data_IF_184705687030
#
_entry.id   IF_184705687030
#
_cell.length_a   1.000
_cell.length_b   1.000
_cell.length_c   1.000
_cell.angle_alpha   90.00
_cell.angle_beta   90.00
_cell.angle_gamma   90.00
#
_symmetry.space_group_name_H-M   'P 1'
#
loop_
_entity.id
_entity.type
_entity.pdbx_description
1 polymer ?
#
# COMPACT_ATOMS: atom_id res chain seq x y z
N UNK A 1 -6.44 21.96 -29.96
CA UNK A 1 -5.75 20.88 -29.45
C UNK A 1 -6.43 19.40 -30.51
N UNK A 2 -6.09 18.93 -30.68
CA UNK A 2 -6.31 17.09 -31.96
C UNK A 2 -7.22 16.99 -30.46
N UNK A 3 -7.99 15.60 -30.83
CA UNK A 3 -8.11 14.55 -29.82
C UNK A 3 -7.17 14.16 -29.05
N UNK A 4 -5.86 13.84 -30.06
CA UNK A 4 -5.18 12.95 -28.95
C UNK A 4 -4.24 13.61 -28.33
N UNK A 5 -4.44 15.09 -28.35
CA UNK A 5 -3.62 16.04 -27.19
C UNK A 5 -4.70 15.71 -25.99
N UNK A 6 -5.65 14.92 -25.56
CA UNK A 6 -5.99 14.75 -24.57
C UNK A 6 -6.37 13.09 -23.94
N UNK A 7 -5.40 12.16 -24.60
CA UNK A 7 -5.26 11.02 -24.56
C UNK A 7 -4.78 10.18 -23.75
N UNK A 8 -5.00 9.80 -22.55
CA UNK A 8 -4.07 9.75 -21.06
C UNK A 8 -4.19 7.96 -21.19
N UNK A 9 -3.55 7.33 -20.84
CA UNK A 9 -2.73 5.80 -20.46
C UNK A 9 -2.58 5.61 -19.15
N UNK A 10 -3.46 5.55 -18.44
CA UNK A 10 -3.18 4.37 -17.46
C UNK A 10 -2.73 3.21 -16.81
N UNK A 11 -1.59 2.87 -16.70
CA UNK A 11 -1.55 1.46 -16.43
C UNK A 11 -1.46 1.12 -15.08
N UNK A 12 -2.40 -0.11 -14.71
CA UNK A 12 -2.92 -0.35 -13.39
C UNK A 12 -4.25 0.07 -12.87
N UNK A 13 -4.76 -0.59 -12.07
CA UNK A 13 -6.24 -0.54 -11.94
C UNK A 13 -6.47 -0.18 -10.26
N UNK A 14 -5.16 0.07 -9.52
CA UNK A 14 -5.16 0.14 -8.10
C UNK A 14 -5.34 1.43 -7.81
N UNK A 15 -5.27 2.25 -6.32
CA UNK A 15 -5.83 3.31 -6.44
C UNK A 15 -4.72 4.60 -6.56
N UNK A 16 -3.63 4.20 -6.94
CA UNK A 16 -2.79 5.62 -7.91
C UNK A 16 -3.31 5.22 -9.06
N UNK A 17 -3.69 4.15 -9.93
CA UNK A 17 -4.36 4.09 -11.90
C UNK A 17 -5.68 5.15 -11.40
N UNK A 18 -6.62 4.34 -10.18
CA UNK A 18 -7.73 5.22 -10.19
C UNK A 18 -8.04 6.28 -10.03
N UNK A 19 -7.55 6.46 -8.97
CA UNK A 19 -7.16 8.23 -8.34
C UNK A 19 -6.96 9.29 -9.95
N UNK A 20 -5.61 8.69 -10.33
CA UNK A 20 -4.88 9.21 -11.50
C UNK A 20 -6.68 9.43 -12.70
N UNK A 21 -7.09 8.43 -13.35
CA UNK A 21 -8.18 8.45 -14.01
C UNK A 21 -9.23 9.37 -13.91
N UNK A 22 -9.38 9.18 -12.51
CA UNK A 22 -10.42 9.83 -12.29
C UNK A 22 -10.35 11.86 -12.21
N UNK A 23 -9.37 11.81 -11.57
CA UNK A 23 -9.06 13.33 -11.89
C UNK A 23 -8.85 13.80 -13.42
N UNK A 24 -8.28 13.50 -13.58
CA UNK A 24 -7.57 13.58 -15.33
C UNK A 24 -9.30 13.62 -16.20
N UNK A 25 -9.98 12.81 -15.97
CA UNK A 25 -11.57 12.25 -16.73
C UNK A 25 -11.83 14.05 -15.89
N UNK A 26 -12.12 14.66 -14.73
CA UNK A 26 -12.67 15.24 -14.34
C UNK A 26 -12.40 16.29 -14.87
N UNK A 27 -10.71 16.86 -15.44
CA UNK A 27 -10.15 18.05 -15.98
C UNK A 27 -10.24 17.70 -17.36
N UNK A 28 -11.13 16.93 -17.95
CA UNK A 28 -11.71 17.10 -19.59
C UNK A 28 -10.84 15.68 -20.37
N UNK A 29 -9.71 14.91 -19.81
CA UNK A 29 -9.19 14.37 -20.45
C UNK A 29 -10.01 12.84 -20.66
N UNK A 30 -9.62 12.29 -21.86
CA UNK A 30 -9.85 10.59 -22.15
C UNK A 30 -9.19 9.78 -21.90
N UNK A 31 -9.62 9.12 -20.62
CA UNK A 31 -8.61 7.88 -20.46
C UNK A 31 -8.71 6.47 -20.10
N UNK A 32 -7.26 6.05 -20.73
CA UNK A 32 -7.73 4.37 -21.18
C UNK A 32 -6.97 3.67 -20.08
N UNK A 33 -7.72 3.14 -19.07
CA UNK A 33 -7.17 2.39 -17.87
C UNK A 33 -6.75 0.75 -18.16
N UNK A 34 -6.03 0.52 -18.16
CA UNK A 34 -5.77 -1.12 -18.62
C UNK A 34 -5.43 -1.56 -17.08
N UNK A 35 -5.12 -2.57 -16.93
CA UNK A 35 -5.02 -3.84 -15.63
C UNK A 35 -4.63 -5.30 -16.36
N UNK A 36 -4.04 -5.73 -15.61
CA UNK A 36 -3.23 -7.40 -16.43
C UNK A 36 -4.01 -7.95 -15.55
N UNK A 37 -4.52 -7.77 -14.40
CA UNK A 37 -5.72 -8.50 -13.47
C UNK A 37 -7.16 -8.78 -14.50
N UNK A 38 -7.63 -9.48 -14.02
CA UNK A 38 -9.08 -9.94 -14.17
C UNK A 38 -10.07 -9.26 -13.54
N UNK A 39 -9.77 -7.82 -12.75
CA UNK A 39 -10.61 -6.95 -11.61
C UNK A 39 -9.79 -5.48 -11.71
N UNK A 40 -10.53 -4.66 -11.12
CA UNK A 40 -10.00 -3.38 -10.61
C UNK A 40 -9.55 -3.91 -8.91
N UNK A 41 -9.02 -2.34 -9.06
CA UNK A 41 -8.60 -2.14 -7.20
C UNK A 41 -7.45 -2.65 -6.78
N UNK A 42 -6.91 -3.19 -7.85
CA UNK A 42 -5.35 -3.93 -7.42
C UNK A 42 -5.52 -4.69 -6.47
N UNK A 43 -4.49 -3.97 -5.05
CA UNK A 43 -4.18 -5.30 -3.76
C UNK A 43 -5.55 -5.02 -2.80
N UNK A 44 -6.34 -3.91 -3.17
CA UNK A 44 -7.56 -3.87 -2.57
C UNK A 44 -8.62 -4.20 -2.58
N UNK A 45 -8.74 -5.37 -3.76
CA UNK A 45 -9.50 -5.79 -4.31
C UNK A 45 -10.42 -7.21 -3.70
N UNK A 46 -11.46 -6.78 -3.08
CA UNK A 46 -12.78 -7.60 -2.47
C UNK A 46 -13.71 -8.01 -3.53
N UNK A 47 -13.86 -9.42 -2.64
CA UNK A 47 -14.79 -10.11 -2.97
C UNK A 47 -15.95 -10.60 -1.67
N UNK A 48 -17.22 -11.18 -1.92
CA UNK A 48 -18.53 -11.70 -1.19
C UNK A 48 -18.07 -13.20 -1.16
N UNK A 49 -17.17 -13.99 -0.34
CA UNK A 49 -17.05 -15.39 -0.78
C UNK A 49 -18.30 -16.52 -0.51
N UNK A 50 -18.51 -17.39 -0.60
CA UNK A 50 -19.69 -18.54 -0.31
C UNK A 50 -20.20 -18.78 0.90
N UNK A 51 -19.52 -17.91 1.75
CA UNK A 51 -20.21 -17.74 3.19
C UNK A 51 -20.78 -16.70 3.20
N UNK A 52 -20.92 -15.98 2.39
CA UNK A 52 -21.52 -14.44 2.69
C UNK A 52 -20.24 -13.18 3.80
N UNK A 53 -19.52 -13.92 3.51
CA UNK A 53 -18.27 -13.16 4.08
C UNK A 53 -17.93 -12.56 3.01
N UNK A 54 -16.94 -10.64 2.76
CA UNK A 54 -16.43 -9.97 2.53
C UNK A 54 -14.82 -10.20 2.98
N UNK A 55 -14.19 -10.72 2.21
CA UNK A 55 -12.73 -10.87 1.88
C UNK A 55 -12.04 -10.69 0.91
N UNK A 56 -10.87 -9.92 1.56
CA UNK A 56 -9.71 -9.28 0.68
C UNK A 56 -9.20 -10.30 0.10
N UNK A 57 -8.99 -10.30 -1.51
CA UNK A 57 -8.24 -11.05 -1.81
C UNK A 57 -6.45 -11.20 -1.87
N UNK A 58 -6.06 -10.14 -1.52
CA UNK A 58 -4.69 -9.93 -1.51
C UNK A 58 -3.85 -9.65 0.02
N UNK A 59 -5.04 -9.86 1.17
CA UNK A 59 -4.70 -9.28 2.51
C UNK A 59 -5.50 -8.44 3.08
N UNK A 60 -5.48 -7.96 4.34
CA UNK A 60 -6.41 -6.83 5.08
C UNK A 60 -6.06 -5.73 4.62
N UNK A 61 -6.32 -4.98 3.94
CA UNK A 61 -6.80 -3.84 3.79
C UNK A 61 -7.35 -2.42 4.57
N UNK A 62 -6.63 -1.76 5.35
CA UNK A 62 -7.39 -1.48 6.67
C UNK A 62 -7.15 0.33 6.42
N UNK A 63 -7.88 0.80 6.39
CA UNK A 63 -7.91 2.74 5.87
C UNK A 63 -7.54 3.38 7.33
N UNK A 64 -6.70 4.16 7.23
CA UNK A 64 -6.33 5.14 8.16
C UNK A 64 -5.42 6.13 7.50
N UNK A 65 -5.94 7.34 8.18
CA UNK A 65 -5.18 8.35 8.04
C UNK A 65 -5.21 10.07 8.74
N UNK A 66 -4.39 10.73 8.70
CA UNK A 66 -4.48 12.00 9.44
C UNK A 66 -5.37 13.37 8.34
N UNK A 67 -5.03 13.05 6.82
CA UNK A 67 -5.39 13.38 5.62
C UNK A 67 -6.29 13.78 5.39
N UNK A 68 -7.48 14.84 5.76
CA UNK A 68 -8.60 15.60 5.98
C UNK A 68 -8.74 15.11 3.73
N UNK A 69 -8.25 16.03 3.09
CA UNK A 69 -8.61 15.67 1.75
C UNK A 69 -8.48 14.30 1.05
N UNK A 70 -8.03 12.97 1.72
CA UNK A 70 -7.88 12.15 1.04
C UNK A 70 -9.17 11.59 1.85
N UNK A 71 -9.52 11.84 2.97
CA UNK A 71 -10.85 11.41 3.52
C UNK A 71 -12.31 11.44 2.71
N UNK A 72 -12.30 13.57 2.21
CA UNK A 72 -12.84 13.81 1.25
C UNK A 72 -13.21 13.48 0.08
N UNK A 73 -11.89 12.89 -0.71
CA UNK A 73 -11.70 12.28 -1.60
C UNK A 73 -12.64 11.14 -2.08
N UNK A 74 -12.42 9.88 -0.89
CA UNK A 74 -12.94 8.95 -0.85
C UNK A 74 -14.55 9.10 -0.73
N UNK A 75 -14.95 9.25 0.32
CA UNK A 75 -15.93 9.73 0.55
C UNK A 75 -17.52 10.05 -0.49
N UNK A 76 -16.79 10.59 -1.46
CA UNK A 76 -17.63 10.59 -2.68
C UNK A 76 -17.96 9.73 -3.54
N UNK A 77 -17.23 8.87 -2.86
CA UNK A 77 -17.56 7.15 -3.65
C UNK A 77 -17.64 5.85 -3.15
N UNK A 78 -17.73 5.86 -1.46
CA UNK A 78 -18.09 5.08 -0.98
C UNK A 78 -18.31 6.00 0.52
N UNK A 79 -19.49 5.22 1.62
CA UNK A 79 -19.75 5.44 2.54
C UNK A 79 -18.88 5.19 3.50
N UNK A 80 -17.93 6.20 4.52
CA UNK A 80 -17.09 6.07 5.45
C UNK A 80 -17.84 5.00 7.09
N UNK A 81 -17.25 3.67 7.00
CA UNK A 81 -17.46 2.98 8.41
C UNK A 81 -16.35 3.24 9.32
N UNK A 82 -16.72 3.85 10.47
CA UNK A 82 -15.78 4.37 11.56
C UNK A 82 -15.42 2.76 11.78
N UNK A 83 -13.71 2.56 12.00
CA UNK A 83 -13.15 1.13 12.52
C UNK A 83 -11.78 1.45 13.09
N UNK A 84 -11.78 1.48 14.72
CA UNK A 84 -10.35 1.32 15.07
C UNK A 84 -10.05 -0.22 15.06
N UNK A 85 -8.64 -0.62 14.57
CA UNK A 85 -8.24 -1.85 14.27
C UNK A 85 -7.07 -2.10 15.72
N UNK A 86 -7.12 -3.56 15.94
CA UNK A 86 -5.93 -3.75 16.90
C UNK A 86 -6.09 -5.44 16.33
N UNK A 87 -4.88 -5.46 17.20
CA UNK A 87 -3.87 -6.32 16.96
C UNK A 87 -3.55 -6.85 18.05
N UNK A 88 -3.63 -8.71 18.40
CA UNK A 88 -3.13 -9.87 19.13
C UNK A 88 -2.09 -10.16 18.89
N UNK A 89 -1.19 -10.37 19.75
CA UNK A 89 0.19 -11.74 19.38
C UNK A 89 0.08 -12.60 20.38
N UNK A 90 0.01 -13.70 19.46
CA UNK A 90 0.06 -15.14 20.39
C UNK A 90 1.72 -15.09 20.70
N UNK A 91 2.37 -15.11 21.69
CA UNK A 91 3.58 -15.12 21.77
C UNK A 91 3.47 -16.46 22.92
N UNK A 92 2.92 -17.34 23.61
CA UNK A 92 2.78 -18.91 23.36
C UNK A 92 1.48 -19.06 23.19
N UNK A 93 1.44 -20.24 23.07
CA UNK A 93 0.32 -21.23 22.97
C UNK A 93 -1.21 -20.90 23.95
N UNK A 94 -0.85 -20.21 24.83
CA UNK A 94 -2.08 -19.63 25.87
C UNK A 94 -1.79 -18.01 26.18
N UNK A 95 -1.17 -17.54 25.60
CA UNK A 95 -0.84 -15.86 25.87
C UNK A 95 -1.04 -15.61 24.63
N UNK A 96 -1.88 -14.39 24.67
CA UNK A 96 -2.17 -13.80 23.42
C UNK A 96 -2.62 -12.11 24.30
N UNK A 97 -1.29 -11.38 23.57
CA UNK A 97 -1.09 -10.32 24.66
C UNK A 97 -1.17 -9.07 23.32
N UNK A 98 -1.98 -7.60 23.95
CA UNK A 98 -1.92 -6.19 23.17
C UNK A 98 -0.32 -6.25 22.00
N UNK A 99 -1.05 -5.51 20.89
CA UNK A 99 0.23 -5.36 19.70
C UNK A 99 -0.61 -3.96 18.98
N UNK A 100 0.58 -2.96 19.03
CA UNK A 100 1.33 -2.53 19.57
C UNK A 100 1.89 -3.03 21.38
N UNK A 101 3.41 -3.20 21.02
CA UNK A 101 3.69 -3.62 22.42
C UNK A 101 3.56 -2.61 23.91
N UNK A 102 2.42 -2.18 24.62
CA UNK A 102 2.14 -1.79 25.79
C UNK A 102 2.32 -2.29 27.03
N UNK A 103 2.10 -1.39 28.19
CA UNK A 103 2.15 -1.52 29.36
C UNK A 103 1.33 -2.87 29.80
N UNK A 104 0.06 -3.66 29.19
CA UNK A 104 -0.47 -4.88 29.59
C UNK A 104 0.44 -5.93 28.99
N UNK A 105 1.30 -5.44 27.63
CA UNK A 105 1.85 -6.63 26.93
C UNK A 105 3.00 -6.55 27.52
N UNK A 106 3.67 -5.70 28.53
CA UNK A 106 4.83 -6.13 29.32
C UNK A 106 4.45 -6.61 30.70
N UNK A 107 3.16 -6.00 31.08
CA UNK A 107 3.19 -6.63 32.69
C UNK A 107 2.87 -8.23 32.72
N UNK A 108 2.10 -8.55 31.17
CA UNK A 108 1.54 -10.38 31.05
C UNK A 108 3.04 -10.93 30.33
N UNK A 109 3.99 -10.66 29.69
CA UNK A 109 4.92 -10.66 29.68
C UNK A 109 6.08 -10.97 30.61
N UNK A 110 6.50 -10.61 31.64
CA UNK A 110 6.99 -10.48 32.42
C UNK A 110 6.50 -10.96 34.08
N UNK A 111 5.46 -11.49 33.74
CA UNK A 111 4.59 -11.27 34.59
C UNK A 111 4.89 -10.61 36.00
N UNK A 112 5.03 -9.25 35.48
CA UNK A 112 5.62 -7.73 37.20
C UNK A 112 4.38 -6.99 36.33
N UNK A 113 3.31 -6.66 37.72
CA UNK A 113 2.22 -5.84 37.67
C UNK A 113 3.46 -4.51 37.73
N UNK A 114 2.56 -3.79 36.82
CA UNK A 114 2.95 -2.31 36.46
C UNK A 114 1.97 -1.31 36.57
N UNK A 115 1.56 -0.98 37.50
CA UNK A 115 -0.04 0.05 37.97
C UNK A 115 0.17 0.98 36.78
N UNK A 116 1.31 1.72 36.12
CA UNK A 116 0.73 2.93 35.60
C UNK A 116 1.90 3.13 34.69
N UNK A 117 2.02 4.03 33.82
CA UNK A 117 3.05 4.39 32.49
C UNK A 117 4.12 4.45 32.99
N UNK A 118 4.11 5.13 33.87
CA UNK A 118 5.86 5.73 34.69
C UNK A 118 6.69 4.51 35.04
N UNK A 119 5.98 3.46 35.96
CA UNK A 119 6.21 1.92 35.90
C UNK A 119 6.89 1.44 34.99
N UNK A 120 5.97 1.26 33.84
CA UNK A 120 6.45 0.48 32.38
C UNK A 120 7.30 1.18 31.64
N UNK A 121 7.78 2.66 32.07
CA UNK A 121 8.79 3.51 31.20
C UNK A 121 9.73 3.30 32.33
N UNK A 122 9.94 3.04 33.41
CA UNK A 122 11.13 2.92 34.28
C UNK A 122 11.49 1.06 34.07
N UNK A 123 10.57 0.05 34.12
CA UNK A 123 10.83 -1.47 34.04
C UNK A 123 11.39 -1.43 32.26
N UNK A 124 11.15 -0.54 31.47
CA UNK A 124 11.59 -0.68 29.71
C UNK A 124 12.93 -0.66 30.01
N UNK A 125 13.45 1.22 30.52
CA UNK A 125 14.57 1.64 30.90
C UNK A 125 15.82 0.57 31.51
N UNK A 126 15.53 -0.17 32.27
CA UNK A 126 15.94 -1.35 32.58
C UNK A 126 16.66 -2.96 31.84
N UNK A 127 15.31 -2.39 30.74
CA UNK A 127 15.81 -3.92 29.94
C UNK A 127 16.29 -3.15 28.09
N UNK A 128 16.38 -1.98 27.58
CA UNK A 128 16.57 -1.34 27.28
C UNK A 128 18.71 -1.65 27.23
N UNK A 129 19.17 -1.80 26.19
CA UNK A 129 20.51 -1.62 25.69
C UNK A 129 21.10 -0.06 25.64
N UNK A 130 22.21 0.11 25.99
CA UNK A 130 22.68 1.61 25.98
C UNK A 130 23.09 2.20 24.26
N UNK A 131 22.49 2.16 23.70
CA UNK A 131 22.96 2.02 22.24
C UNK A 131 22.78 3.70 21.71
N UNK A 132 23.74 4.00 21.48
CA UNK A 132 23.64 5.41 21.27
C UNK A 132 22.48 5.62 19.66
N UNK A 133 23.32 5.02 18.46
CA UNK A 133 23.17 5.20 17.42
C UNK A 133 22.85 3.55 16.54
N UNK A 134 21.83 2.80 16.39
CA UNK A 134 21.59 2.25 16.32
C UNK A 134 21.79 1.92 14.48
N UNK A 135 22.32 0.64 14.19
CA UNK A 135 23.15 0.66 13.21
C UNK A 135 21.75 -0.22 12.13
N UNK A 136 20.80 -0.87 12.70
CA UNK A 136 20.11 -2.08 12.34
C UNK A 136 18.77 -2.00 12.86
N UNK A 137 18.06 -2.84 12.60
CA UNK A 137 16.67 -3.25 13.34
C UNK A 137 16.64 -3.73 14.42
N UNK A 138 18.05 -4.56 14.90
CA UNK A 138 18.33 -5.56 16.15
C UNK A 138 18.36 -4.43 16.57
N UNK A 139 19.88 -3.35 16.92
CA UNK A 139 19.86 -2.82 17.60
C UNK A 139 19.12 -1.22 18.24
N UNK A 140 18.23 -0.91 17.07
CA UNK A 140 17.11 -0.24 17.51
C UNK A 140 15.86 -0.57 18.50
N UNK A 141 15.73 -2.19 18.28
CA UNK A 141 14.83 -2.64 19.28
C UNK A 141 15.43 -3.13 20.68
N UNK A 142 16.92 -3.45 20.75
CA UNK A 142 17.52 -3.36 21.74
C UNK A 142 17.72 -2.17 22.88
N UNK A 143 17.29 -1.56 21.87
CA UNK A 143 17.85 -0.03 22.98
C UNK A 143 16.39 0.50 23.57
N UNK A 144 15.36 -0.33 22.63
CA UNK A 144 14.20 0.40 23.24
C UNK A 144 13.56 -0.23 23.87
N UNK A 145 13.28 -2.04 23.78
CA UNK A 145 12.52 -2.57 24.35
C UNK A 145 13.68 -3.82 25.04
N UNK A 146 14.59 -3.92 24.86
CA UNK A 146 15.68 -5.20 25.33
C UNK A 146 15.34 -5.99 24.66
N UNK A 147 16.71 -7.51 24.07
CA UNK A 147 16.16 -8.36 23.56
C UNK A 147 15.10 -9.36 24.07
N UNK A 148 14.40 -9.52 25.34
CA UNK A 148 13.59 -10.76 25.25
C UNK A 148 12.46 -10.30 25.00
N UNK A 149 11.84 -8.58 24.84
CA UNK A 149 10.54 -8.23 23.71
C UNK A 149 11.43 -8.55 22.44
N UNK A 150 12.15 -8.04 21.70
CA UNK A 150 12.37 -8.32 20.72
C UNK A 150 12.66 -9.43 20.14
N UNK A 151 13.05 -10.31 20.78
CA UNK A 151 13.34 -11.92 20.34
C UNK A 151 11.70 -12.55 20.25
N UNK A 152 11.23 -12.08 21.19
CA UNK A 152 9.78 -12.45 21.32
C UNK A 152 8.90 -11.95 20.51
N UNK A 153 8.93 -10.77 20.28
CA UNK A 153 7.78 -10.31 19.23
C UNK A 153 8.21 -10.01 17.52
N UNK A 154 9.68 -9.38 17.71
CA UNK A 154 10.17 -8.60 16.27
C UNK A 154 10.96 -10.29 15.44
N UNK A 155 12.25 -10.67 16.21
CA UNK A 155 12.96 -11.54 15.18
C UNK A 155 12.03 -12.67 14.89
N UNK A 156 11.12 -13.60 15.41
CA UNK A 156 10.46 -14.89 14.31
C UNK A 156 9.93 -14.69 13.58
N UNK A 157 8.88 -13.42 13.92
CA UNK A 157 7.86 -12.72 12.80
C UNK A 157 8.79 -11.91 11.68
N UNK A 158 9.71 -11.17 11.66
CA UNK A 158 10.80 -10.73 11.03
C UNK A 158 11.29 -11.32 10.20
N UNK A 159 12.06 -12.70 10.46
CA UNK A 159 12.33 -13.90 9.95
C UNK A 159 11.28 -14.40 8.94
N UNK A 160 10.35 -14.89 9.66
CA UNK A 160 9.20 -15.10 8.66
C UNK A 160 8.91 -14.49 7.42
N UNK A 161 8.37 -13.04 7.92
CA UNK A 161 7.89 -11.97 7.01
C UNK A 161 8.69 -11.56 6.12
N UNK A 162 10.11 -11.80 5.97
CA UNK A 162 11.20 -11.40 5.25
C UNK A 162 12.65 -11.86 4.97
N UNK A 163 12.24 -12.99 5.56
CA UNK A 163 13.29 -14.66 5.54
C UNK A 163 15.03 -13.45 5.82
N UNK A 164 15.05 -12.68 6.41
CA UNK A 164 16.23 -11.70 6.89
C UNK A 164 16.28 -11.86 8.30
N UNK A 165 17.54 -11.90 9.34
CA UNK A 165 17.57 -11.47 10.19
C UNK A 165 17.50 -10.43 10.53
N UNK A 166 17.22 -9.74 11.90
CA UNK A 166 17.11 -8.34 12.18
C UNK A 166 18.72 -7.12 11.64
N UNK A 167 19.60 -8.33 12.05
CA UNK A 167 20.71 -7.55 12.39
C UNK A 167 20.96 -7.13 10.51
N UNK A 168 20.43 -7.67 9.70
CA UNK A 168 20.30 -7.25 8.70
C UNK A 168 19.77 -6.26 7.50
N UNK A 169 18.42 -5.52 8.56
CA UNK A 169 17.65 -5.10 8.16
C UNK A 169 17.57 -3.65 8.33
N UNK A 170 17.03 -2.58 7.28
CA UNK A 170 17.19 -1.09 8.09
C UNK A 170 16.19 -0.67 9.30
N UNK A 171 16.88 -0.17 10.44
CA UNK A 171 15.77 0.42 11.54
C UNK A 171 14.58 0.57 10.86
N UNK A 172 14.74 1.60 9.78
CA UNK A 172 13.48 2.29 9.23
C UNK A 172 11.74 0.95 8.81
N UNK A 173 12.16 -0.33 9.34
CA UNK A 173 11.18 -1.17 8.85
C UNK A 173 10.51 -0.87 10.38
N UNK A 174 11.14 -1.27 11.31
CA UNK A 174 10.64 -1.78 12.39
C UNK A 174 10.15 -0.57 13.42
N UNK A 175 11.08 0.95 12.77
CA UNK A 175 10.34 2.44 13.80
C UNK A 175 9.22 2.32 13.24
N UNK A 176 8.55 1.80 12.60
CA UNK A 176 6.90 1.86 12.01
C UNK A 176 6.02 1.94 13.21
N UNK A 177 6.82 0.33 13.96
CA UNK A 177 5.74 -0.08 14.93
C UNK A 177 5.65 0.95 16.16
N UNK A 178 4.37 1.41 16.42
CA UNK A 178 5.13 2.33 18.11
C UNK A 178 5.24 1.72 18.82
N UNK A 179 5.95 1.90 19.94
CA UNK A 179 6.76 1.31 21.25
C UNK A 179 6.15 2.24 22.15
N UNK A 180 4.73 1.33 23.06
CA UNK A 180 4.38 2.23 24.42
C UNK A 180 4.13 1.76 25.36
N UNK A 181 3.88 2.84 26.35
CA UNK A 181 3.92 2.54 27.76
C UNK A 181 2.63 2.48 28.45
N UNK A 182 1.95 2.83 27.89
CA UNK A 182 0.41 2.89 28.29
C UNK A 182 -0.33 2.08 27.97
N UNK A 183 -2.06 2.35 27.92
CA UNK A 183 -2.49 0.96 27.72
C UNK A 183 -3.53 0.97 26.44
N UNK A 184 -2.83 1.77 25.78
CA UNK A 184 -3.45 2.11 24.09
C UNK A 184 -3.50 0.45 23.24
N UNK A 185 -4.47 0.32 22.87
CA UNK A 185 -4.43 -1.00 22.02
C UNK A 185 -5.06 -0.94 20.74
N UNK A 186 -5.25 0.21 20.02
CA UNK A 186 -5.03 0.30 18.66
C UNK A 186 -4.13 0.30 17.45
N UNK A 187 -3.70 -0.04 16.74
CA UNK A 187 -3.24 -0.49 16.16
C UNK A 187 -2.55 0.81 15.29
N UNK A 188 -3.48 1.63 14.78
CA UNK A 188 -3.02 3.11 14.09
C UNK A 188 -3.79 4.38 15.51
N UNK A 189 -3.04 4.13 16.47
CA UNK A 189 -3.49 5.53 17.74
C UNK A 189 -3.42 7.05 16.76
N UNK A 190 -2.25 6.99 16.11
CA UNK A 190 -1.67 8.21 16.05
C UNK A 190 -2.39 8.89 14.77
N UNK A 191 -3.52 8.17 14.16
CA UNK A 191 -4.55 8.34 12.68
C UNK A 191 -6.19 8.68 13.47
N UNK A 192 -6.32 10.20 13.22
CA UNK A 192 -7.70 10.31 13.73
C UNK A 192 -9.10 9.98 12.74
N UNK A 193 -8.40 9.59 11.16
CA UNK A 193 -9.42 8.42 10.52
C UNK A 193 -9.04 7.53 10.18
N UNK A 194 -10.17 6.56 10.63
CA UNK A 194 -10.21 5.26 10.94
C UNK A 194 -11.64 4.30 10.08
N UNK A 195 -11.22 4.20 8.98
CA UNK A 195 -12.96 3.21 8.52
C UNK A 195 -12.52 2.08 7.33
N UNK A 196 -13.69 1.61 6.97
CA UNK A 196 -13.99 0.45 5.95
C UNK A 196 -15.07 1.17 5.29
N UNK A 197 -14.85 0.65 3.43
CA UNK A 197 -15.97 1.13 2.67
C UNK A 197 -17.29 0.15 3.18
N UNK A 198 -18.00 1.10 3.47
CA UNK A 198 -19.43 0.21 3.84
C UNK A 198 -19.99 -1.05 2.35
N UNK A 199 -19.33 -0.68 1.44
CA UNK A 199 -19.67 -1.59 0.38
C UNK A 199 -18.54 -2.25 -0.12
N UNK A 200 -17.26 -2.40 0.44
CA UNK A 200 -16.06 -2.90 0.57
C UNK A 200 -15.50 -1.67 -0.92
N UNK A 201 -14.35 -2.34 -0.71
CA UNK A 201 -13.22 -0.87 -1.82
C UNK A 201 -13.78 -1.62 -3.40
N UNK A 202 -13.89 -3.10 -3.68
CA UNK A 202 -14.65 -2.95 -5.43
C UNK A 202 -15.68 -2.18 -5.55
N UNK A 203 -16.21 -2.21 -4.78
CA UNK A 203 -18.09 -1.35 -4.98
C UNK A 203 -16.67 0.65 -4.96
N UNK A 204 -16.39 0.57 -4.37
CA UNK A 204 -15.83 2.24 -4.59
C UNK A 204 -15.17 2.33 -5.28
N UNK A 205 -14.18 1.61 -5.98
CA UNK A 205 -13.38 1.53 -7.02
C UNK A 205 -14.61 1.66 -8.63
N UNK A 206 -15.46 0.52 -8.36
CA UNK A 206 -16.65 0.67 -9.64
C UNK A 206 -17.08 1.89 -9.99
N UNK A 207 -17.37 3.19 -8.73
CA UNK A 207 -17.59 4.13 -9.27
C UNK A 207 -16.76 5.12 -9.12
N UNK A 208 -15.63 5.29 -8.77
CA UNK A 208 -14.00 5.68 -9.30
C UNK A 208 -13.87 5.98 -10.57
N UNK A 209 -14.58 4.22 -11.17
CA UNK A 209 -13.99 4.32 -12.64
C UNK A 209 -15.65 4.48 -13.54
N UNK A 210 -16.85 4.69 -12.87
CA UNK A 210 -18.08 5.19 -13.57
C UNK A 210 -18.00 6.53 -14.19
N UNK A 211 -17.39 7.20 -15.29
CA UNK A 211 -17.46 8.16 -15.84
C UNK A 211 -17.31 8.28 -17.39
N UNK A 212 -17.87 8.97 -18.25
CA UNK A 212 -18.35 8.83 -19.22
C UNK A 212 -16.70 8.62 -19.69
N UNK A 213 -15.61 9.49 -19.72
CA UNK A 213 -14.23 9.59 -19.94
C UNK A 213 -13.16 8.72 -19.69
N UNK A 214 -13.55 7.43 -19.20
CA UNK A 214 -12.58 6.47 -18.24
C UNK A 214 -13.21 5.45 -19.18
N UNK A 215 -12.08 4.63 -19.84
CA UNK A 215 -12.32 3.36 -20.07
C UNK A 215 -11.77 2.30 -19.08
N UNK A 216 -11.86 1.12 -19.04
CA UNK A 216 -11.26 -0.02 -18.58
C UNK A 216 -11.50 -0.97 -19.51
N UNK A 217 -10.04 -1.59 -19.11
CA UNK A 217 -9.84 -2.69 -20.58
C UNK A 217 -9.05 -3.86 -19.06
N UNK A 218 -9.77 -4.94 -18.32
CA UNK A 218 -8.76 -5.73 -18.19
C UNK A 218 -8.26 -6.78 -18.60
N UNK A 219 -7.35 -7.90 -17.75
CA UNK A 219 -6.94 -9.22 -18.15
C UNK A 219 -6.04 -8.67 -19.50
N UNK A 220 -5.54 -7.37 -19.80
CA UNK A 220 -4.77 -6.34 -20.43
C UNK A 220 -3.11 -6.19 -20.23
N UNK A 221 -2.33 -7.15 -20.33
CA UNK A 221 -0.50 -6.41 -20.36
C UNK A 221 -0.75 -5.15 -21.20
N UNK A 222 0.56 -4.71 -20.31
CA UNK A 222 1.16 -3.32 -20.55
C UNK A 222 1.64 -3.53 -22.56
N UNK A 223 2.02 -2.73 -23.49
CA UNK A 223 2.72 -3.11 -24.67
C UNK A 223 3.66 -1.50 -24.85
N UNK A 224 4.91 -1.49 -24.90
CA UNK A 224 5.36 -0.04 -25.32
C UNK A 224 4.18 0.56 -26.35
N UNK A 225 3.90 -0.24 -27.53
CA UNK A 225 3.26 0.31 -28.54
C UNK A 225 1.84 1.05 -28.20
N UNK A 226 1.60 0.51 -26.96
CA UNK A 226 0.00 1.35 -26.62
C UNK A 226 0.43 2.35 -26.14
N UNK A 227 1.28 2.96 -25.77
CA UNK A 227 1.66 5.15 -25.63
C UNK A 227 1.55 5.62 -27.17
N UNK A 228 1.70 4.65 -28.15
CA UNK A 228 1.85 5.49 -29.37
C UNK A 228 -0.03 6.29 -29.78
N UNK A 229 0.08 7.40 -29.87
CA UNK A 229 -0.71 8.58 -29.82
C UNK A 229 -1.64 8.99 -28.50
N UNK A 230 -0.55 9.24 -27.41
CA UNK A 230 -1.47 9.22 -25.85
C UNK A 230 -0.77 10.85 -25.60
N UNK A 231 -1.46 11.22 -25.27
CA UNK A 231 -0.25 12.57 -24.79
C UNK A 231 0.60 12.27 -23.04
N UNK A 232 0.33 11.11 -22.86
CA UNK A 232 1.12 11.23 -21.34
C UNK A 232 0.53 9.20 -21.10
N UNK A 233 1.76 8.93 -20.12
CA UNK A 233 1.99 7.58 -19.76
C UNK A 233 1.64 7.86 -18.39
N UNK A 234 0.39 7.42 -17.77
CA UNK A 234 0.99 6.94 -15.80
C UNK A 234 0.89 5.53 -15.82
N UNK A 235 2.16 5.16 -15.13
CA UNK A 235 2.89 3.52 -15.13
C UNK A 235 2.96 2.88 -13.90
N UNK A 236 2.09 2.05 -13.20
CA UNK A 236 2.34 1.63 -11.91
C UNK A 236 2.57 0.07 -11.82
N UNK A 237 3.48 -0.36 -13.23
CA UNK A 237 3.91 -1.48 -13.30
C UNK A 237 5.58 -0.95 -12.46
N UNK A 238 6.20 -2.48 -12.48
CA UNK A 238 7.49 -2.16 -11.69
C UNK A 238 8.46 -1.65 -12.46
N UNK A 239 9.08 -0.35 -12.06
CA UNK A 239 10.00 0.01 -12.84
C UNK A 239 10.99 -0.90 -13.60
N UNK A 240 11.70 -1.48 -13.02
CA UNK A 240 12.41 -2.27 -13.41
C UNK A 240 12.68 -3.43 -14.22
N UNK A 241 11.01 -3.73 -14.40
CA UNK A 241 10.17 -5.23 -15.41
C UNK A 241 9.99 -4.11 -16.62
N UNK A 242 9.56 -3.00 -16.32
CA UNK A 242 9.49 -1.89 -17.77
C UNK A 242 10.69 -1.74 -18.70
N UNK A 243 11.49 -1.45 -18.10
CA UNK A 243 12.79 -1.67 -18.36
C UNK A 243 13.85 -2.52 -18.77
N UNK A 244 13.45 -4.10 -18.62
CA UNK A 244 13.87 -5.23 -18.96
C UNK A 244 14.71 -5.23 -18.02
N UNK A 245 14.82 -5.13 -16.40
CA UNK A 245 15.62 -5.81 -15.66
C UNK A 245 17.41 -5.41 -16.38
N UNK A 246 17.48 -4.61 -16.70
CA UNK A 246 18.80 -4.37 -17.08
C UNK A 246 19.57 -3.84 -15.94
N UNK A 247 19.29 -3.39 -14.81
CA UNK A 247 20.08 -2.25 -14.04
C UNK A 247 20.08 -3.74 -12.72
N UNK A 248 19.47 -5.02 -12.90
CA UNK A 248 19.04 -5.86 -11.51
C UNK A 248 17.77 -5.88 -11.41
N UNK A 249 16.55 -6.61 -10.74
CA UNK A 249 16.18 -6.34 -10.05
C UNK A 249 15.90 -6.30 -9.15
N UNK A 250 14.35 -5.90 -8.81
CA UNK A 250 14.39 -4.80 -7.65
C UNK A 250 13.06 -5.82 -6.76
N UNK A 251 14.07 -6.62 -6.40
CA UNK A 251 12.91 -7.86 -5.21
C UNK A 251 11.99 -6.86 -4.08
N UNK A 252 10.96 -7.76 -4.20
CA UNK A 252 9.97 -7.19 -3.45
C UNK A 252 9.47 -8.81 -2.56
N UNK A 253 8.57 -8.90 -1.27
CA UNK A 253 8.13 -10.12 -0.64
C UNK A 253 6.90 -9.99 -0.78
N UNK A 254 6.12 -10.95 -0.81
CA UNK A 254 4.87 -11.53 -1.40
C UNK A 254 4.43 -12.70 0.19
N UNK A 255 3.01 -12.67 -0.23
CA UNK A 255 2.34 -13.49 0.60
C UNK A 255 1.29 -14.64 -0.20
N UNK A 256 1.23 -15.46 0.55
CA UNK A 256 0.42 -16.41 -0.02
C UNK A 256 -0.74 -16.64 1.17
N UNK A 257 -1.75 -16.11 0.55
CA UNK A 257 -3.46 -16.30 1.65
C UNK A 257 -3.85 -17.65 1.16
N UNK A 258 -4.11 -18.30 2.75
CA UNK A 258 -4.73 -19.30 2.85
C UNK A 258 -6.30 -19.32 3.74
N UNK A 259 -7.44 -19.17 2.83
CA UNK A 259 -8.63 -18.89 3.23
C UNK A 259 -9.07 -20.40 4.54
N UNK A 260 -10.09 -20.11 5.18
CA UNK A 260 -10.71 -21.05 6.04
C UNK A 260 -11.79 -20.66 6.26
N UNK A 261 -12.90 -21.66 6.38
CA UNK A 261 -14.34 -21.65 6.95
C UNK A 261 -14.68 -21.78 8.47
N UNK A 262 -14.95 -21.59 9.33
CA UNK A 262 -15.46 -21.89 10.35
C UNK A 262 -16.67 -21.84 10.96
N UNK A 263 -17.13 -22.82 11.54
CA UNK A 263 -18.35 -22.84 12.27
C UNK A 263 -18.31 -21.40 13.64
N UNK A 264 -19.54 -20.54 13.54
CA UNK A 264 -20.14 -19.85 14.50
C UNK A 264 -19.54 -18.27 13.39
N UNK A 265 -20.58 -16.94 14.20
CA UNK A 265 -20.49 -16.23 13.19
C UNK A 265 -19.69 -15.09 14.20
N UNK A 266 -18.75 -15.35 15.03
CA UNK A 266 -18.29 -13.91 15.52
C UNK A 266 -17.20 -14.62 16.33
N UNK A 267 -16.07 -13.90 15.95
CA UNK A 267 -14.58 -14.24 16.75
C UNK A 267 -14.81 -14.70 18.35
N UNK A 268 -13.95 -15.74 18.87
CA UNK A 268 -13.97 -15.81 20.42
C UNK A 268 -14.07 -15.08 21.35
N UNK A 269 -14.53 -14.87 22.38
CA UNK A 269 -14.67 -13.99 23.09
C UNK A 269 -12.75 -13.63 23.23
N UNK A 270 -12.78 -12.42 23.24
CA UNK A 270 -11.37 -11.70 23.68
C UNK A 270 -10.13 -11.99 22.65
N UNK A 271 -10.60 -12.56 21.31
CA UNK A 271 -9.51 -12.51 20.25
C UNK A 271 -9.81 -11.01 19.33
N UNK A 272 -9.07 -10.63 18.96
CA UNK A 272 -9.04 -9.60 17.93
C UNK A 272 -9.26 -9.97 16.34
N UNK A 273 -9.90 -8.85 15.76
CA UNK A 273 -9.96 -9.58 14.30
C UNK A 273 -8.49 -9.86 13.44
N UNK A 274 -7.32 -9.42 13.92
CA UNK A 274 -6.32 -9.85 13.65
C UNK A 274 -4.95 -10.79 14.56
N UNK A 275 -4.88 -11.83 14.81
CA UNK A 275 -3.65 -12.28 15.32
C UNK A 275 -2.22 -12.65 14.86
N UNK A 276 -1.51 -11.90 15.32
CA UNK A 276 0.14 -12.31 14.74
C UNK A 276 0.50 -13.33 15.69
N UNK A 277 1.00 -14.54 14.82
CA UNK A 277 2.18 -15.55 15.12
C UNK A 277 3.45 -15.44 15.25
N UNK A 278 3.93 -15.42 16.68
CA UNK A 278 5.30 -15.09 17.24
C UNK A 278 6.33 -16.34 17.55
N UNK A 279 5.35 -17.35 16.60
CA UNK A 279 6.46 -18.68 16.95
C UNK A 279 7.18 -18.77 15.17
N UNK A 280 7.83 -20.08 15.09
CA UNK A 280 8.68 -20.66 14.17
C UNK A 280 7.85 -21.09 12.90
N UNK A 281 6.70 -21.03 12.92
CA UNK A 281 5.36 -21.75 11.65
C UNK A 281 5.68 -20.79 10.31
N UNK A 282 5.14 -21.17 9.65
CA UNK A 282 5.16 -20.69 8.24
C UNK A 282 4.04 -19.30 8.33
N UNK A 283 3.53 -19.37 9.24
CA UNK A 283 2.45 -18.37 9.21
C UNK A 283 2.61 -16.77 9.93
N UNK A 284 2.30 -15.96 9.36
CA UNK A 284 2.94 -14.70 10.61
C UNK A 284 1.32 -13.81 11.13
N UNK A 285 0.37 -13.92 10.53
CA UNK A 285 -1.14 -13.81 11.22
C UNK A 285 -2.32 -14.39 10.86
N UNK A 286 -3.49 -14.43 11.47
CA UNK A 286 -4.69 -14.96 11.03
C UNK A 286 -5.02 -13.66 10.76
N UNK A 287 -6.64 -13.08 9.84
CA UNK A 287 -7.66 -12.45 10.24
C UNK A 287 -8.64 -12.96 9.96
N UNK A 288 -10.01 -12.81 10.85
CA UNK A 288 -11.42 -12.97 11.04
C UNK A 288 -12.31 -11.91 10.36
N UNK A 289 -12.44 -12.34 9.40
CA UNK A 289 -12.82 -10.81 8.19
C UNK A 289 -14.64 -10.71 8.44
N UNK A 290 -15.12 -11.61 9.94
CA UNK A 290 -16.67 -11.68 10.10
C UNK A 290 -16.28 -10.68 11.50
N UNK A 291 -14.91 -9.88 11.93
CA UNK A 291 -14.88 -9.74 13.07
C UNK A 291 -15.07 -7.86 12.37
N UNK A 292 -14.51 -7.64 11.03
CA UNK A 292 -14.42 -6.37 10.71
C UNK A 292 -16.00 -5.85 10.36
N UNK A 293 -16.33 -4.68 10.61
CA UNK A 293 -17.74 -4.33 9.92
C UNK A 293 -17.91 -4.44 8.77
N UNK A 294 -19.45 -3.94 8.58
CA UNK A 294 -20.11 -4.61 6.88
C UNK A 294 -19.22 -5.67 6.17
N UNK A 295 -18.15 -6.32 7.04
CA UNK A 295 -17.57 -7.63 5.93
C UNK A 295 -19.23 -8.90 5.85
N UNK A 296 -19.81 -9.06 6.84
CA UNK A 296 -21.27 -10.18 7.13
C UNK A 296 -21.97 -9.15 6.01
N UNK A 297 -21.77 -9.89 5.24
CA UNK A 297 -23.18 -9.63 3.39
C UNK A 297 -24.32 -10.15 4.24
N UNK A 298 -24.07 -11.94 4.21
CA UNK A 298 -25.25 -12.78 4.24
C UNK A 298 -24.88 -13.54 5.40
N UNK A 299 -25.88 -13.62 6.20
CA UNK A 299 -25.30 -15.11 7.54
C UNK A 299 -26.03 -16.17 6.90
N UNK A 300 -24.61 -16.64 7.31
CA UNK A 300 -25.01 -18.22 7.29
C UNK A 300 -24.06 -19.54 8.41
N UNK A 301 -24.05 -18.33 9.54
CA UNK A 301 -24.05 -19.41 10.71
C UNK A 301 -22.26 -20.07 10.51
N UNK A 302 -21.45 -19.15 9.96
CA UNK A 302 -20.18 -19.07 9.84
C UNK A 302 -19.30 -17.95 9.50
N UNK A 303 -17.69 -17.89 9.53
CA UNK A 303 -16.89 -17.18 9.46
C UNK A 303 -16.25 -17.73 8.69
N UNK A 304 -14.88 -16.47 7.92
CA UNK A 304 -14.17 -16.58 7.42
C UNK A 304 -12.48 -15.97 7.83
N UNK A 305 -11.79 -17.10 7.56
CA UNK A 305 -10.62 -16.85 8.20
C UNK A 305 -9.72 -16.54 7.37
N UNK A 306 -8.68 -16.03 7.14
CA UNK A 306 -7.27 -16.16 6.39
C UNK A 306 -6.18 -16.07 7.08
N UNK A 307 -4.97 -16.96 6.59
CA UNK A 307 -3.50 -17.02 7.33
C UNK A 307 -2.79 -16.74 6.18
N UNK A 308 -1.82 -16.12 6.38
CA UNK A 308 -0.83 -15.38 5.35
C UNK A 308 0.48 -16.10 5.93
N UNK A 309 0.68 -16.32 4.16
CA UNK A 309 2.70 -17.21 4.87
C UNK A 309 3.17 -15.99 3.69
N UNK A 310 4.38 -15.54 4.08
CA UNK A 310 5.38 -14.92 3.15
C UNK A 310 5.89 -15.38 2.38
N UNK A 311 6.45 -14.73 1.27
CA UNK A 311 7.16 -16.07 0.23
C UNK A 311 8.11 -14.78 -0.28
N UNK A 312 9.15 -15.36 -1.24
CA UNK A 312 9.47 -14.64 -2.27
C UNK A 312 8.16 -14.16 -3.09
N UNK A 313 8.10 -12.81 -4.09
CA UNK A 313 6.98 -12.82 -5.06
C UNK A 313 7.57 -13.59 -6.19
N UNK A 314 8.69 -14.25 -6.52
CA UNK A 314 9.08 -15.68 -7.46
C UNK A 314 7.93 -16.62 -7.27
N UNK A 315 8.24 -17.00 -6.11
CA UNK A 315 7.14 -18.05 -6.17
C UNK A 315 5.63 -18.24 -5.61
N UNK A 316 5.38 -16.88 -5.68
CA UNK A 316 3.77 -16.55 -6.08
C UNK A 316 3.42 -15.83 -7.28
N UNK A 317 3.85 -16.24 -8.77
CA UNK A 317 3.68 -15.43 -9.61
C UNK A 317 3.68 -14.42 -9.73
N UNK A 318 5.03 -13.74 -9.67
CA UNK A 318 5.39 -12.71 -9.10
C UNK A 318 4.75 -11.30 -8.89
N UNK A 319 3.53 -11.70 -7.84
CA UNK A 319 3.15 -10.85 -6.96
C UNK A 319 3.74 -10.08 -6.11
N UNK A 320 3.80 -9.10 -6.45
CA UNK A 320 4.71 -8.20 -5.64
C UNK A 320 4.12 -7.42 -4.59
N UNK A 321 4.65 -7.22 -3.27
CA UNK A 321 3.63 -6.48 -2.06
C UNK A 321 4.34 -5.64 -1.70
N UNK A 322 5.52 -6.09 -1.09
CA UNK A 322 6.25 -5.07 0.38
C UNK A 322 7.73 -4.94 -0.89
N UNK A 323 8.23 -3.89 -1.24
CA UNK A 323 9.84 -3.45 -1.70
C UNK A 323 10.87 -4.08 -0.68
N UNK A 324 11.49 -4.44 -1.00
CA UNK A 324 12.63 -5.29 0.07
C UNK A 324 13.40 -3.68 0.75
N UNK A 325 13.69 -3.39 1.61
CA UNK A 325 15.16 -2.77 1.98
C UNK A 325 15.88 -3.52 2.89
N UNK A 326 16.88 -3.19 2.58
CA UNK A 326 18.48 -3.70 2.76
C UNK A 326 19.56 -2.63 3.75
N UNK A 327 20.17 -2.94 5.16
CA UNK A 327 20.55 -1.99 5.50
C UNK A 327 21.68 -1.41 5.22
N UNK A 328 22.68 -2.02 3.49
CA UNK A 328 23.45 -1.51 2.96
C UNK A 328 23.15 -0.35 1.99
N UNK A 329 21.84 -0.71 1.80
CA UNK A 329 21.10 0.38 0.42
C UNK A 329 21.26 -0.16 -0.78
N UNK A 330 22.00 -0.94 -1.47
CA UNK A 330 21.72 -1.75 -2.27
C UNK A 330 20.99 -1.68 -3.92
N UNK A 331 19.41 -2.21 -3.19
CA UNK A 331 18.39 -2.18 -3.89
C UNK A 331 18.20 -0.85 -4.11
N UNK A 332 18.34 0.53 -3.10
CA UNK A 332 17.64 1.74 -3.28
C UNK A 332 18.78 2.27 -4.31
N UNK A 333 20.19 1.90 -4.42
CA UNK A 333 21.25 2.45 -5.82
C UNK A 333 20.47 1.97 -7.13
N UNK A 334 20.56 0.99 -7.54
CA UNK A 334 19.52 0.08 -8.22
C UNK A 334 18.50 1.34 -8.47
N UNK A 335 16.95 1.11 -8.11
CA UNK A 335 16.16 2.01 -8.24
C UNK A 335 16.49 3.43 -8.38
N UNK A 336 17.73 3.90 -7.93
CA UNK A 336 17.88 5.28 -8.16
C UNK A 336 18.67 5.46 -9.87
N UNK A 337 19.19 4.05 -10.48
CA UNK A 337 19.60 4.16 -11.64
C UNK A 337 18.23 4.24 -12.71
N UNK A 338 17.30 3.53 -12.29
CA UNK A 338 16.04 3.34 -12.51
C UNK A 338 15.17 4.78 -12.84
N UNK A 339 15.40 5.37 -11.95
CA UNK A 339 14.30 6.42 -11.77
C UNK A 339 14.81 7.73 -12.51
N UNK A 340 16.44 7.53 -12.56
CA UNK A 340 17.02 8.56 -13.46
C UNK A 340 16.93 7.96 -14.68
N UNK A 341 16.43 6.96 -15.68
CA UNK A 341 15.91 6.96 -16.76
C UNK A 341 14.60 6.91 -16.98
N UNK A 342 13.72 7.07 -15.85
CA UNK A 342 12.41 7.06 -16.06
C UNK A 342 12.26 8.92 -16.19
N UNK A 343 13.03 9.70 -15.35
CA UNK A 343 12.94 11.35 -15.32
C UNK A 343 13.93 11.88 -16.99
N UNK A 344 14.27 11.19 -18.09
CA UNK A 344 14.70 11.39 -18.93
C UNK A 344 13.94 11.17 -19.96
N UNK A 345 12.47 10.49 -19.65
CA UNK A 345 11.58 9.74 -20.45
C UNK A 345 10.28 10.84 -20.87
N UNK A 346 9.96 11.68 -22.14
CA UNK A 346 8.74 12.54 -22.02
C UNK A 346 7.65 11.55 -22.21
N UNK A 347 6.38 12.04 -21.92
CA UNK A 347 5.44 11.40 -21.90
C UNK A 347 5.00 10.16 -20.92
N UNK A 348 5.62 9.78 -19.94
CA UNK A 348 5.31 8.72 -19.01
C UNK A 348 6.03 9.46 -17.55
N UNK A 349 5.13 9.11 -16.79
CA UNK A 349 5.37 9.23 -15.14
C UNK A 349 5.19 7.55 -14.51
N UNK A 350 6.32 7.56 -13.77
CA UNK A 350 5.67 5.99 -12.96
C UNK A 350 5.15 6.39 -11.15
N UNK A 351 3.96 5.65 -11.34
CA UNK A 351 2.94 6.23 -10.10
C UNK A 351 2.83 4.64 -9.15
N UNK A 352 2.76 4.73 -8.12
CA UNK A 352 2.46 3.78 -7.04
C UNK A 352 3.49 3.14 -6.87
N UNK A 353 2.89 2.22 -6.11
CA UNK A 353 3.62 1.09 -4.90
C UNK A 353 5.21 0.75 -6.00
N UNK A 354 4.56 -0.22 -7.32
CA UNK A 354 5.59 -0.56 -8.24
C UNK A 354 6.47 0.01 -8.57
N UNK A 355 5.47 1.08 -9.34
CA UNK A 355 6.81 2.12 -10.04
C UNK A 355 7.54 2.76 -9.39
N UNK A 356 7.24 2.88 -8.55
CA UNK A 356 8.37 4.30 -7.50
C UNK A 356 8.98 3.50 -6.67
N UNK A 357 8.78 1.74 -6.91
CA UNK A 357 9.72 0.89 -5.54
C UNK A 357 9.23 1.83 -4.10
N UNK A 358 8.26 1.72 -4.00
CA UNK A 358 8.14 3.01 -2.50
C UNK A 358 6.93 1.58 -1.18
N UNK A 359 7.15 1.57 -0.24
CA UNK A 359 6.27 1.49 0.68
C UNK A 359 5.38 2.41 0.85
N UNK A 360 4.14 2.27 0.17
CA UNK A 360 2.97 2.92 0.80
C UNK A 360 1.92 2.39 0.92
N UNK A 361 0.78 3.18 2.32
CA UNK A 361 -0.35 2.79 2.71
C UNK A 361 -1.42 3.61 1.79
N UNK A 362 -2.57 3.17 1.41
CA UNK A 362 -3.75 3.24 1.04
C UNK A 362 -3.73 5.25 0.60
N UNK A 363 -3.77 5.57 1.84
CA UNK A 363 -3.87 7.19 1.82
C UNK A 363 -2.52 7.54 1.31
N UNK A 364 -1.67 7.43 1.18
CA UNK A 364 -0.50 8.06 0.85
C UNK A 364 -0.29 7.52 -0.61
N UNK A 365 -1.40 7.21 -1.38
CA UNK A 365 -1.09 6.69 -3.21
C UNK A 365 -1.80 7.50 -3.08
N UNK A 366 -3.23 7.44 -2.20
CA UNK A 366 -4.16 8.62 -3.00
C UNK A 366 -3.44 10.07 -3.09
N UNK A 367 -3.00 10.57 -2.08
CA UNK A 367 -2.19 11.85 -1.38
C UNK A 367 -1.32 11.86 -2.82
N UNK A 368 -0.30 11.24 -3.65
CA UNK A 368 0.39 11.26 -3.77
C UNK A 368 0.23 11.56 -5.22
N UNK A 369 -0.84 10.59 -5.58
CA UNK A 369 -1.48 10.84 -6.80
C UNK A 369 -2.63 11.92 -7.48
N UNK A 370 -3.27 13.01 -6.27
CA UNK A 370 -3.91 13.50 -6.42
C UNK A 370 -2.85 15.01 -6.43
N UNK A 371 -1.77 14.76 -5.65
CA UNK A 371 -0.72 15.83 -6.43
C UNK A 371 0.15 15.55 -7.64
N UNK A 372 0.00 14.52 -7.77
CA UNK A 372 0.83 14.32 -9.11
C UNK A 372 -0.09 14.63 -11.13
N UNK A 373 -1.40 14.45 -10.31
CA UNK A 373 -2.08 14.98 -11.40
C UNK A 373 -1.81 16.80 -11.32
N UNK A 374 -2.35 17.03 -10.19
CA UNK A 374 -2.29 18.70 -9.89
C UNK A 374 -1.03 18.97 -10.12
N UNK A 375 -0.04 18.30 -10.62
CA UNK A 375 1.47 18.82 -10.79
C UNK A 375 1.13 18.52 -12.91
N UNK A 376 0.70 17.77 -13.40
CA UNK A 376 0.85 17.47 -14.41
C UNK A 376 -0.54 18.68 -14.79
N UNK A 377 -1.52 18.79 -14.37
CA UNK A 377 -2.50 20.24 -15.36
C UNK A 377 -1.74 21.07 -15.10
N UNK A 378 -1.10 21.69 -14.19
CA UNK A 378 -0.02 22.94 -14.27
C UNK A 378 0.53 23.18 -15.20
N UNK A 379 1.25 22.21 -15.35
CA UNK A 379 2.97 21.79 -16.40
C UNK A 379 2.00 21.82 -17.49
N UNK A 380 1.01 21.32 -18.05
CA UNK A 380 -0.14 21.29 -19.14
C UNK A 380 -0.31 22.81 -19.66
N UNK A 381 -0.90 23.85 -18.31
CA UNK A 381 -1.59 24.77 -18.82
C UNK A 381 -0.32 26.10 -19.01
N UNK A 382 0.73 25.54 -18.84
CA UNK A 382 1.76 26.63 -19.00
C UNK A 382 2.60 26.44 -20.13
N UNK A 383 2.36 25.56 -20.60
CA UNK A 383 2.94 25.16 -21.72
C UNK A 383 2.01 26.51 -23.34
N UNK A 384 3.34 26.77 -24.03
CA UNK A 384 3.09 27.91 -24.60
C UNK A 384 2.15 27.67 -25.85
N UNK A 385 0.50 27.88 -26.29
CA UNK A 385 -0.01 27.80 -26.99
C UNK A 385 0.28 27.96 -28.00
N UNK A 386 0.85 27.09 -29.08
CA UNK A 386 1.16 27.64 -30.23
C UNK A 386 1.06 28.02 -31.57
N UNK A 387 1.92 29.13 -31.74
CA UNK A 387 1.75 30.30 -32.18
C UNK A 387 1.21 29.74 -33.79
N UNK A 388 -0.39 30.28 -33.92
CA UNK A 388 -1.03 29.76 -35.08
C UNK A 388 -0.42 30.81 -36.14
N UNK A 389 1.12 29.61 -36.89
CA UNK A 389 1.70 30.66 -38.05
C UNK A 389 0.65 31.02 -39.09
N UNK A 390 0.03 31.81 -39.21
CA UNK A 390 -1.04 32.29 -40.71
C UNK A 390 -0.12 32.30 -41.63
N UNK A 391 -0.85 31.53 -42.90
CA UNK A 391 0.10 31.73 -43.77
C UNK A 391 -0.49 32.92 -44.89
N UNK A 392 0.62 33.73 -44.94
CA UNK A 392 0.30 34.81 -46.13
C UNK A 392 1.63 35.30 -46.07
N UNK A 393 2.71 35.36 -47.49
CA UNK A 393 2.97 36.20 -48.53
C UNK A 393 3.30 35.36 -49.63
N UNK A 394 2.53 35.33 -50.89
CA UNK A 394 3.29 35.21 -52.25
C UNK A 394 4.43 35.88 -52.66
N UNK A 395 5.31 35.94 -53.93
CA UNK A 395 6.20 36.82 -53.80
C UNK A 395 5.49 37.23 -55.22
N UNK A 396 4.63 38.54 -55.14
CA UNK A 396 4.22 39.23 -56.42
C UNK A 396 5.26 39.05 -57.78
N UNK A 397 5.50 38.73 -58.38
CA UNK A 397 6.38 39.61 -59.91
C UNK A 397 6.12 40.83 -60.09
N UNK A 398 6.68 41.54 -60.48
CA UNK A 398 6.87 42.71 -61.01
C UNK A 398 8.14 43.30 -61.71
N UNK A 399 7.94 43.31 -62.70
CA UNK A 399 9.18 43.79 -64.05
C UNK A 399 9.17 45.26 -64.11
N UNK A 400 10.42 45.68 -64.32
CA UNK A 400 11.05 46.93 -65.20
C UNK A 400 11.62 47.83 -64.38
N UNK A 401 12.03 48.90 -65.61
CA UNK A 401 13.43 49.56 -66.20
C UNK A 401 14.39 50.27 -65.77
N UNK A 402 15.75 50.13 -66.07
CA UNK A 402 16.57 50.53 -65.61
C UNK A 402 18.21 50.63 -66.35
#
# INVERSE_FOLDING_TARGET
>A
MTSWDRRILVVGAGFAGAVHARALAEAGYEVDVIDQRPHIAGNAFDSVDDNGVRVHRYGPHLFHTNNERVVDWMARFTTLVPYEHKVLAEVTPQLLVPLPVNRRTIAEVFGTPLPDEAAARAFLDTLAEPIDAPANAAEYLYSRIGRRLTDLFFRPYTRKMWAMDLEEMSAAVVQRIPLRTDDEDRYFPNDRFQFLPADGYTAMFERIFDHPRIRVSLSTSFAPAMRRGMAHCFNSMPIDTYYGDRFGPLPYRSIRFHHATEQGETAPAGRAATVNFTDAGPFTRETDWSALPHHRVLPTGRRTLTREEPCDYRDNGFERYYPVKTSDGRYDAIYRQYKALADREEGLTFIGRCGTYQYLDMHQVINQSLMGVASFLAAASDAPSGSSASASSEPSYQTQPG
#
